data_IF_880270012586
#
_entry.id   IF_880270012586
#
_cell.length_a   1.000
_cell.length_b   1.000
_cell.length_c   1.000
_cell.angle_alpha   90.00
_cell.angle_beta   90.00
_cell.angle_gamma   90.00
#
_symmetry.space_group_name_H-M   'P 1'
#
loop_
_entity.id
_entity.type
_entity.pdbx_description
1 polymer ?
#
# COMPACT_ATOMS: atom_id res chain seq x y z
N UNK A 1 11.32 1.02 -15.41
CA UNK A 1 12.47 1.12 -14.37
C UNK A 1 13.59 1.80 -14.69
N UNK A 2 13.39 3.14 -15.13
CA UNK A 2 14.51 3.64 -16.48
C UNK A 2 14.72 5.05 -16.97
N UNK A 3 13.78 5.96 -15.93
CA UNK A 3 14.19 7.35 -15.57
C UNK A 3 14.86 7.95 -14.36
N UNK A 4 14.14 7.19 -13.35
CA UNK A 4 14.22 7.16 -11.74
C UNK A 4 16.51 6.37 -12.38
N UNK A 5 16.42 5.37 -13.05
CA UNK A 5 17.46 5.01 -12.88
C UNK A 5 18.55 5.01 -13.88
N UNK A 6 18.53 6.57 -14.52
CA UNK A 6 18.95 7.23 -15.28
C UNK A 6 19.56 8.54 -14.70
N UNK A 7 18.39 8.63 -13.98
CA UNK A 7 18.33 9.81 -12.82
C UNK A 7 19.71 9.62 -11.31
N UNK A 8 19.02 8.82 -11.26
CA UNK A 8 19.90 7.82 -10.25
C UNK A 8 21.82 7.36 -10.53
N UNK A 9 21.66 7.13 -11.76
CA UNK A 9 23.25 7.05 -12.17
C UNK A 9 23.76 8.09 -12.78
N UNK A 10 23.07 9.02 -13.24
CA UNK A 10 23.75 10.43 -13.40
C UNK A 10 24.19 11.32 -12.12
N UNK A 11 25.27 10.86 -12.03
CA UNK A 11 25.74 11.75 -10.50
C UNK A 11 25.31 13.02 -10.38
N UNK A 12 25.14 13.54 -9.58
CA UNK A 12 24.68 15.18 -8.57
C UNK A 12 25.74 16.10 -9.29
N UNK A 13 26.20 16.24 -10.52
CA UNK A 13 27.35 16.80 -11.25
C UNK A 13 26.37 17.61 -12.13
N UNK A 14 27.02 18.98 -12.17
CA UNK A 14 26.47 19.77 -12.97
C UNK A 14 26.21 19.39 -14.52
N UNK A 15 27.31 18.49 -14.75
CA UNK A 15 27.05 17.84 -16.23
C UNK A 15 26.10 16.84 -16.46
N UNK A 16 25.45 15.95 -15.41
CA UNK A 16 24.37 15.29 -15.44
C UNK A 16 23.23 16.21 -15.84
N UNK A 17 23.19 17.31 -15.17
CA UNK A 17 22.14 18.28 -14.96
C UNK A 17 21.33 18.79 -16.11
N UNK A 18 22.74 19.18 -16.81
CA UNK A 18 22.90 19.70 -18.18
C UNK A 18 22.84 19.01 -19.41
N UNK A 19 22.89 17.61 -19.12
CA UNK A 19 22.87 16.48 -19.75
C UNK A 19 21.03 16.31 -20.17
N UNK A 20 20.60 16.09 -18.66
CA UNK A 20 19.19 15.95 -18.75
C UNK A 20 18.69 17.11 -19.32
N UNK A 21 18.93 18.71 -19.11
CA UNK A 21 18.46 19.56 -19.76
C UNK A 21 17.98 19.71 -21.11
N UNK A 22 19.01 19.46 -21.66
CA UNK A 22 19.81 19.43 -23.22
C UNK A 22 18.86 18.27 -23.82
N UNK A 23 18.15 17.59 -22.84
CA UNK A 23 17.45 16.05 -23.98
C UNK A 23 15.99 16.46 -23.58
N UNK A 24 15.83 17.34 -22.86
CA UNK A 24 14.58 17.60 -22.06
C UNK A 24 13.80 19.01 -23.53
N UNK A 25 14.90 19.60 -23.46
CA UNK A 25 14.98 20.70 -24.52
C UNK A 25 14.76 20.20 -25.84
N UNK A 26 15.89 19.00 -26.01
CA UNK A 26 15.72 18.36 -27.84
C UNK A 26 14.33 17.69 -28.02
N UNK A 27 13.62 16.83 -26.60
CA UNK A 27 12.13 16.47 -26.60
C UNK A 27 11.28 17.14 -26.93
N UNK A 28 11.09 18.56 -26.39
CA UNK A 28 10.00 20.08 -26.05
C UNK A 28 10.10 20.14 -28.17
N UNK A 29 11.33 20.50 -28.48
CA UNK A 29 11.46 20.94 -29.68
C UNK A 29 10.69 19.94 -30.84
N UNK A 30 11.13 18.76 -30.52
CA UNK A 30 10.79 17.75 -31.47
C UNK A 30 8.74 17.36 -31.27
N UNK A 31 8.59 17.51 -29.94
CA UNK A 31 7.09 17.66 -29.69
C UNK A 31 6.44 18.35 -30.75
N UNK A 32 7.14 19.52 -30.13
CA UNK A 32 6.11 21.12 -31.15
C UNK A 32 6.44 20.59 -32.33
N UNK A 33 7.44 20.18 -33.30
CA UNK A 33 7.98 19.95 -34.80
C UNK A 33 6.35 18.76 -35.07
N UNK A 34 6.15 17.72 -34.48
CA UNK A 34 4.89 17.02 -34.57
C UNK A 34 3.71 17.27 -34.54
N UNK A 35 3.34 17.84 -33.59
CA UNK A 35 2.44 18.85 -33.37
C UNK A 35 2.19 19.74 -34.21
N UNK A 36 2.92 20.75 -34.96
CA UNK A 36 2.62 21.06 -36.09
C UNK A 36 2.39 20.63 -37.24
N UNK A 37 3.56 19.56 -37.33
CA UNK A 37 3.14 18.64 -38.87
C UNK A 37 1.74 17.85 -38.96
N UNK A 38 1.41 17.51 -37.68
CA UNK A 38 -0.19 16.96 -37.25
C UNK A 38 -1.51 17.53 -37.12
N UNK A 39 -1.21 19.28 -37.18
CA UNK A 39 -2.26 19.98 -37.05
C UNK A 39 -3.36 19.94 -37.12
N UNK A 40 -3.64 19.40 -38.71
CA UNK A 40 -4.91 18.98 -39.11
C UNK A 40 -5.05 17.37 -39.53
N UNK A 41 -4.04 16.89 -38.62
CA UNK A 41 -4.25 15.11 -38.73
C UNK A 41 -4.38 14.81 -37.35
N UNK A 42 -6.18 15.01 -37.12
CA UNK A 42 -6.31 14.52 -35.50
C UNK A 42 -6.02 13.68 -35.40
N UNK A 43 -6.45 12.21 -36.21
CA UNK A 43 -5.98 10.27 -35.90
C UNK A 43 -4.68 10.86 -35.95
N UNK A 44 -3.13 11.16 -36.72
CA UNK A 44 -2.03 11.00 -36.43
C UNK A 44 -1.95 11.59 -34.60
N UNK A 45 -2.62 12.46 -34.11
CA UNK A 45 -2.25 12.79 -32.79
C UNK A 45 -3.32 11.82 -31.99
N UNK A 46 -4.01 11.25 -32.05
CA UNK A 46 -4.68 10.63 -31.28
C UNK A 46 -3.29 9.15 -31.47
N UNK A 47 -2.91 8.92 -32.78
CA UNK A 47 -2.29 7.30 -33.06
C UNK A 47 -1.00 7.93 -31.82
N UNK A 48 -0.69 8.74 -31.75
CA UNK A 48 1.01 9.34 -30.93
C UNK A 48 0.03 9.18 -29.66
N UNK A 49 -0.91 9.44 -28.69
CA UNK A 49 -1.52 9.57 -27.64
C UNK A 49 -1.66 7.92 -27.12
N UNK A 50 -2.35 7.23 -28.15
CA UNK A 50 -2.61 6.05 -27.80
C UNK A 50 -1.58 5.14 -27.66
N UNK A 51 -0.73 5.49 -28.51
CA UNK A 51 0.65 4.59 -28.43
C UNK A 51 1.98 5.19 -27.26
N UNK A 52 1.88 5.98 -26.41
CA UNK A 52 2.18 6.54 -25.18
C UNK A 52 1.72 5.53 -24.41
N UNK A 53 0.23 5.33 -24.36
CA UNK A 53 -0.08 4.59 -22.97
C UNK A 53 -0.15 3.41 -22.72
N UNK A 54 -0.27 2.82 -24.08
CA UNK A 54 -0.28 1.37 -24.89
C UNK A 54 1.38 0.99 -25.46
N UNK A 55 2.21 1.26 -24.79
CA UNK A 55 3.49 0.62 -25.06
C UNK A 55 3.47 -0.89 -24.99
N UNK A 56 4.23 -1.14 -26.09
CA UNK A 56 4.58 -2.71 -25.80
C UNK A 56 3.05 -3.44 -26.99
N UNK A 57 2.26 -2.80 -26.82
CA UNK A 57 0.84 -3.77 -27.48
C UNK A 57 1.42 -3.60 -29.39
N UNK A 58 0.09 -4.66 -29.94
CA UNK A 58 0.32 -4.52 -30.99
C UNK A 58 -0.33 -2.85 -32.17
N UNK A 59 0.43 -2.95 -32.66
CA UNK A 59 0.05 -1.34 -33.43
C UNK A 59 -1.27 -1.38 -34.14
N UNK A 60 -1.88 -2.36 -34.29
CA UNK A 60 -3.46 -2.59 -34.46
C UNK A 60 -4.31 -2.15 -33.52
N UNK A 61 -3.82 -2.96 -32.21
CA UNK A 61 -4.63 -2.55 -31.02
C UNK A 61 -4.04 -1.09 -31.17
N UNK A 62 -3.01 -0.24 -30.99
CA UNK A 62 -2.90 0.70 -30.76
C UNK A 62 -3.64 1.78 -31.49
N UNK A 63 -3.54 1.48 -32.94
CA UNK A 63 -4.89 2.40 -33.80
C UNK A 63 -6.08 2.19 -33.50
N UNK A 64 -6.84 1.28 -32.64
CA UNK A 64 -7.74 0.72 -32.65
C UNK A 64 -8.22 1.58 -31.58
N UNK A 65 -7.96 2.07 -30.50
CA UNK A 65 -7.68 2.77 -29.54
C UNK A 65 -7.78 4.05 -29.33
N UNK A 66 -6.94 4.21 -30.73
CA UNK A 66 -6.31 6.10 -30.76
C UNK A 66 -7.78 6.31 -31.80
N UNK A 67 -8.63 5.41 -32.30
CA UNK A 67 -9.92 5.60 -32.84
C UNK A 67 -10.57 6.27 -31.70
N UNK A 68 -10.82 4.80 -30.86
CA UNK A 68 -12.11 5.21 -29.24
C UNK A 68 -11.67 6.65 -28.69
N UNK A 69 -10.42 6.75 -29.01
CA UNK A 69 -10.13 8.50 -28.44
C UNK A 69 -10.88 9.64 -28.95
N UNK A 70 -11.05 9.31 -30.07
CA UNK A 70 -11.82 10.24 -31.01
C UNK A 70 -13.31 10.39 -31.30
N UNK A 71 -13.60 9.12 -30.38
CA UNK A 71 -15.45 8.38 -30.14
C UNK A 71 -15.45 8.00 -31.90
N UNK A 72 -14.36 7.29 -32.44
CA UNK A 72 -14.58 6.47 -33.56
C UNK A 72 -14.57 5.14 -33.56
N UNK A 73 -15.34 4.84 -34.48
CA UNK A 73 -15.47 2.97 -34.34
C UNK A 73 -14.27 2.26 -35.97
N UNK A 74 -14.31 1.03 -35.82
CA UNK A 74 -13.70 0.69 -37.19
C UNK A 74 -13.96 1.51 -38.68
N UNK A 75 -12.91 1.31 -39.38
CA UNK A 75 -13.96 1.75 -40.84
C UNK A 75 -14.19 0.68 -41.56
N UNK A 76 -14.90 0.58 -42.04
CA UNK A 76 -15.86 0.13 -43.08
C UNK A 76 -15.47 -0.03 -44.26
N UNK A 77 -14.99 1.25 -44.93
CA UNK A 77 -14.84 1.61 -46.55
C UNK A 77 -13.44 0.90 -46.54
N UNK A 78 -13.63 0.19 -47.61
CA UNK A 78 -12.19 -0.23 -47.98
C UNK A 78 -11.60 0.48 -48.92
N UNK A 79 -11.77 1.38 -49.44
CA UNK A 79 -11.25 2.45 -50.19
C UNK A 79 -10.81 3.38 -49.32
N UNK A 80 -11.11 3.75 -48.25
CA UNK A 80 -10.83 4.71 -47.19
C UNK A 80 -9.49 3.81 -46.37
N UNK A 81 -9.67 2.41 -45.77
CA UNK A 81 -8.41 1.93 -45.63
C UNK A 81 -7.39 1.25 -46.33
N UNK A 82 -7.31 1.39 -47.46
CA UNK A 82 -6.38 1.19 -48.72
C UNK A 82 -5.56 2.90 -48.99
N UNK A 83 -6.27 4.17 -48.43
CA UNK A 83 -5.54 5.54 -48.65
C UNK A 83 -4.71 5.38 -47.60
N UNK A 84 -3.79 6.18 -48.40
CA UNK A 84 -2.73 6.97 -47.40
C UNK A 84 -1.55 6.16 -46.91
N UNK A 85 -0.20 6.52 -46.49
CA UNK A 85 0.70 5.46 -45.46
C UNK A 85 0.13 4.34 -44.55
N UNK A 86 0.95 3.18 -44.67
CA UNK A 86 0.74 2.36 -43.61
C UNK A 86 1.01 2.52 -42.47
N UNK A 87 0.67 2.11 -41.22
CA UNK A 87 0.58 2.01 -40.44
C UNK A 87 1.70 2.33 -39.58
N UNK A 88 2.30 1.25 -39.77
CA UNK A 88 4.03 1.50 -39.37
C UNK A 88 4.64 3.06 -39.73
N UNK A 89 4.58 3.42 -40.94
CA UNK A 89 5.26 4.77 -41.60
C UNK A 89 4.26 6.29 -40.54
N UNK A 90 3.11 5.73 -40.15
CA UNK A 90 2.16 6.39 -39.19
C UNK A 90 2.62 7.09 -38.00
N UNK A 91 2.69 5.91 -37.46
CA UNK A 91 3.37 5.38 -35.67
C UNK A 91 4.65 6.08 -35.76
N UNK A 92 5.78 5.34 -36.75
CA UNK A 92 7.17 6.55 -37.28
C UNK A 92 7.10 7.47 -37.54
N UNK A 93 6.19 8.39 -38.08
CA UNK A 93 6.35 9.71 -38.37
C UNK A 93 5.92 10.73 -37.02
N UNK A 94 4.95 9.95 -35.90
CA UNK A 94 4.81 10.74 -34.68
C UNK A 94 5.67 10.42 -33.75
N UNK A 95 7.11 9.59 -33.98
CA UNK A 95 8.06 9.00 -33.33
C UNK A 95 8.04 8.13 -32.54
N UNK A 96 7.00 6.89 -32.35
CA UNK A 96 6.91 6.29 -32.15
C UNK A 96 8.16 4.77 -32.86
N UNK A 97 8.29 3.92 -32.15
CA UNK A 97 9.46 2.70 -33.40
C UNK A 97 8.76 1.47 -33.03
N UNK A 98 8.45 0.66 -34.10
CA UNK A 98 7.50 -0.65 -34.04
C UNK A 98 8.62 -1.57 -34.35
N UNK A 99 8.65 -2.62 -33.31
CA UNK A 99 9.82 -3.58 -33.39
C UNK A 99 8.94 -4.73 -33.72
N UNK A 100 8.95 -5.57 -34.84
CA UNK A 100 8.41 -6.78 -35.06
C UNK A 100 6.27 -6.00 -35.30
N UNK A 101 5.51 -6.22 -34.36
CA UNK A 101 4.43 -5.77 -34.38
C UNK A 101 3.98 -4.67 -32.97
N UNK A 102 5.19 -5.02 -32.27
CA UNK A 102 5.00 -3.80 -30.77
C UNK A 102 5.37 -2.43 -31.03
N UNK A 103 4.81 -1.75 -30.82
CA UNK A 103 5.13 -0.06 -30.57
C UNK A 103 5.88 0.16 -29.02
N UNK A 104 7.02 1.15 -29.82
CA UNK A 104 7.93 1.47 -28.27
C UNK A 104 8.08 2.88 -28.57
N UNK A 105 8.67 3.28 -27.28
CA UNK A 105 9.45 4.83 -27.28
C UNK A 105 10.97 4.55 -26.26
N UNK A 106 11.66 3.58 -26.60
CA UNK A 106 12.54 2.55 -25.45
C UNK A 106 13.43 3.19 -25.67
N UNK A 107 13.76 4.09 -27.47
CA UNK A 107 15.24 4.31 -27.80
C UNK A 107 14.84 6.32 -27.48
N UNK A 108 13.63 6.40 -27.13
CA UNK A 108 13.10 7.94 -26.49
C UNK A 108 13.02 8.62 -25.06
N UNK A 109 14.12 8.32 -24.45
CA UNK A 109 13.76 8.15 -22.60
C UNK A 109 13.47 9.68 -22.41
N UNK A 110 12.04 9.79 -22.17
CA UNK A 110 11.88 11.22 -21.60
C UNK A 110 10.75 11.69 -22.81
N UNK A 111 11.02 11.16 -23.51
CA UNK A 111 9.52 11.61 -25.15
C UNK A 111 8.18 11.65 -24.73
N UNK A 112 7.90 10.57 -24.07
CA UNK A 112 6.78 10.77 -23.53
C UNK A 112 5.76 11.57 -22.86
N UNK A 113 7.01 11.92 -21.59
CA UNK A 113 6.65 12.70 -20.71
C UNK A 113 6.54 13.98 -21.46
N UNK A 114 7.54 14.61 -22.42
CA UNK A 114 7.15 15.99 -22.91
C UNK A 114 6.37 16.03 -23.91
N UNK A 115 5.47 14.96 -24.62
CA UNK A 115 4.32 14.87 -25.45
C UNK A 115 3.48 14.95 -24.34
N UNK A 116 3.17 14.78 -23.31
CA UNK A 116 2.03 14.82 -22.04
C UNK A 116 1.58 15.91 -21.35
N UNK A 117 3.24 16.44 -21.03
CA UNK A 117 3.26 18.09 -20.66
C UNK A 117 2.68 18.70 -21.63
N UNK A 118 3.33 18.80 -23.11
CA UNK A 118 2.78 20.10 -24.27
C UNK A 118 1.44 19.74 -24.78
N UNK A 119 0.60 18.69 -24.51
CA UNK A 119 -0.73 17.72 -24.46
C UNK A 119 -1.36 18.61 -23.52
N UNK A 120 -1.23 18.53 -22.13
CA UNK A 120 -1.79 19.39 -21.08
C UNK A 120 -1.53 20.92 -21.03
N UNK A 121 -0.58 21.50 -21.69
CA UNK A 121 -0.13 23.08 -21.66
C UNK A 121 -1.17 23.61 -22.77
N UNK A 122 -1.02 22.60 -24.05
CA UNK A 122 -1.70 23.61 -25.31
C UNK A 122 -3.13 22.66 -25.68
N UNK A 123 -3.66 21.97 -24.86
CA UNK A 123 -4.94 21.83 -24.93
C UNK A 123 -5.76 21.06 -24.03
N UNK A 124 -5.95 22.44 -23.04
CA UNK A 124 -6.42 22.08 -21.95
C UNK A 124 -7.88 21.32 -21.83
N UNK A 125 -9.04 21.21 -23.05
CA UNK A 125 -10.22 20.78 -23.03
C UNK A 125 -9.90 19.32 -23.34
N UNK A 126 -8.68 18.58 -23.60
CA UNK A 126 -8.89 17.32 -23.47
C UNK A 126 -8.25 16.22 -22.20
N UNK A 127 -8.11 17.04 -21.06
CA UNK A 127 -7.84 16.59 -19.90
C UNK A 127 -9.05 16.02 -19.38
N UNK A 128 -10.33 15.83 -19.61
CA UNK A 128 -11.61 15.35 -18.98
C UNK A 128 -11.87 14.41 -19.97
N UNK A 129 -11.86 13.95 -21.25
CA UNK A 129 -11.47 13.25 -22.24
C UNK A 129 -10.76 12.17 -21.97
N UNK A 130 -9.27 12.21 -21.84
CA UNK A 130 -8.35 11.36 -21.98
C UNK A 130 -8.61 10.42 -20.54
N UNK A 131 -8.90 11.50 -19.54
CA UNK A 131 -8.80 10.69 -18.27
C UNK A 131 -9.86 9.90 -18.40
N UNK A 132 -11.20 9.85 -18.76
CA UNK A 132 -12.34 9.11 -19.22
C UNK A 132 -11.61 7.93 -20.46
N UNK A 133 -11.20 8.05 -21.46
CA UNK A 133 -10.43 7.39 -22.52
C UNK A 133 -9.68 6.29 -21.64
N UNK A 134 -8.92 6.88 -20.62
CA UNK A 134 -8.07 5.69 -20.20
C UNK A 134 -8.41 5.12 -18.80
N UNK A 135 -9.08 5.57 -18.42
CA UNK A 135 -10.33 4.78 -17.21
C UNK A 135 -11.04 3.67 -17.89
N UNK A 136 -11.95 3.52 -19.39
CA UNK A 136 -12.05 2.50 -20.34
C UNK A 136 -11.01 1.58 -19.96
N UNK A 137 -9.87 2.07 -20.40
CA UNK A 137 -8.49 1.29 -20.96
C UNK A 137 -8.26 0.43 -20.33
N UNK A 138 -8.24 0.56 -18.52
CA UNK A 138 -8.47 0.03 -16.96
C UNK A 138 -9.35 -0.90 -16.57
N UNK A 139 -10.23 -0.26 -17.10
CA UNK A 139 -11.65 -1.66 -16.91
C UNK A 139 -11.88 -2.88 -17.54
N UNK A 140 -11.46 -2.59 -18.57
CA UNK A 140 -11.11 -3.95 -19.48
C UNK A 140 -9.74 -4.73 -18.99
N UNK A 141 -10.34 -5.69 -17.97
CA UNK A 141 -9.22 -6.79 -17.80
C UNK A 141 -8.03 -6.40 -18.10
N UNK A 142 -7.54 -5.19 -17.71
CA UNK A 142 -6.35 -5.03 -18.17
C UNK A 142 -4.86 -6.03 -17.35
N UNK A 143 -3.93 -5.90 -18.51
CA UNK A 143 -2.76 -6.74 -17.79
C UNK A 143 -1.82 -5.57 -17.30
N UNK A 144 -1.49 -6.23 -16.23
CA UNK A 144 -0.17 -5.54 -15.08
C UNK A 144 0.47 -4.51 -16.08
N UNK A 145 1.28 -5.04 -17.81
CA UNK A 145 2.41 -4.03 -17.78
C UNK A 145 1.61 -2.56 -18.48
N UNK A 146 -0.16 -3.30 -19.19
CA UNK A 146 -0.33 -1.52 -19.65
C UNK A 146 -0.86 -0.85 -18.24
N UNK A 147 -1.25 -1.67 -17.32
CA UNK A 147 -1.70 -0.86 -15.96
C UNK A 147 -0.55 -0.06 -15.21
N UNK A 148 0.58 -0.71 -15.51
CA UNK A 148 1.88 -0.25 -14.63
C UNK A 148 2.51 0.91 -16.05
N UNK A 149 2.09 1.16 -17.24
CA UNK A 149 2.72 2.02 -18.10
C UNK A 149 1.54 2.92 -18.28
N UNK A 150 0.12 3.06 -17.90
CA UNK A 150 -0.43 3.97 -17.60
C UNK A 150 -0.55 5.07 -16.72
N UNK A 151 -0.40 4.39 -15.51
CA UNK A 151 -0.21 4.91 -14.04
C UNK A 151 0.79 5.87 -13.55
N UNK A 152 2.07 5.07 -14.05
CA UNK A 152 3.54 5.52 -14.48
C UNK A 152 3.53 6.95 -15.09
N UNK A 153 2.97 6.81 -16.70
CA UNK A 153 2.80 8.14 -17.14
C UNK A 153 2.15 9.00 -16.93
N UNK A 154 0.76 8.92 -16.07
CA UNK A 154 -0.17 9.61 -15.28
C UNK A 154 0.91 10.30 -14.03
N UNK A 155 1.02 9.46 -13.36
CA UNK A 155 1.72 9.97 -12.28
C UNK A 155 2.73 11.23 -12.69
N UNK A 156 3.58 10.70 -13.36
CA UNK A 156 4.35 11.71 -13.88
C UNK A 156 4.36 13.48 -14.16
N UNK A 157 2.96 12.96 -15.04
CA UNK A 157 2.53 14.15 -15.24
C UNK A 157 1.67 15.12 -14.37
N UNK A 158 0.70 14.14 -13.19
CA UNK A 158 0.63 14.82 -11.98
C UNK A 158 1.52 15.38 -11.30
N UNK A 159 2.61 15.15 -11.12
CA UNK A 159 3.55 15.64 -10.41
C UNK A 159 4.63 16.85 -11.25
N UNK A 160 4.68 16.75 -12.33
CA UNK A 160 4.94 17.96 -13.02
C UNK A 160 4.31 19.05 -13.19
N UNK A 161 3.00 18.72 -13.66
CA UNK A 161 1.52 19.56 -13.70
C UNK A 161 1.18 20.45 -12.17
N UNK A 162 1.59 19.54 -11.16
CA UNK A 162 1.09 19.86 -9.41
C UNK A 162 -0.37 19.54 -9.84
N UNK A 163 -0.96 18.23 -10.32
CA UNK A 163 -2.59 18.18 -11.08
C UNK A 163 -3.04 16.98 -9.78
N UNK A 164 -3.88 17.21 -8.66
CA UNK A 164 -4.22 16.29 -8.12
C UNK A 164 -5.40 16.03 -8.61
N UNK A 165 -6.22 16.05 -9.73
CA UNK A 165 -7.38 15.29 -10.32
C UNK A 165 -6.83 14.24 -10.99
N UNK A 166 -5.75 13.68 -11.51
CA UNK A 166 -5.28 12.85 -11.84
C UNK A 166 -4.81 11.49 -10.42
N UNK A 167 -4.81 12.15 -9.63
CA UNK A 167 -5.02 11.25 -8.58
C UNK A 167 -5.77 10.69 -8.41
N UNK A 168 -7.08 11.72 -8.23
CA UNK A 168 -7.99 11.22 -7.77
C UNK A 168 -8.88 9.94 -8.95
N UNK A 169 -8.73 10.35 -10.19
CA UNK A 169 -8.45 9.51 -11.35
C UNK A 169 -8.22 7.85 -11.18
N UNK A 170 -7.00 8.11 -10.11
CA UNK A 170 -6.26 6.92 -10.57
C UNK A 170 -6.83 6.07 -8.97
N UNK A 171 -7.25 6.80 -8.35
CA UNK A 171 -8.11 5.86 -7.29
C UNK A 171 -9.63 5.33 -7.74
N UNK A 172 -10.20 6.32 -8.85
CA UNK A 172 -11.15 5.31 -9.17
C UNK A 172 -11.46 4.36 -9.77
N UNK A 173 -10.41 3.98 -10.38
CA UNK A 173 -9.23 2.10 -10.47
C UNK A 173 -9.50 1.57 -9.54
N UNK A 174 -9.35 1.63 -8.21
CA UNK A 174 -9.29 0.63 -7.33
C UNK A 174 -11.01 0.27 -7.23
N UNK A 175 -11.02 -1.06 -7.53
CA UNK A 175 -12.60 -1.76 -7.45
C UNK A 175 -12.08 -2.93 -6.56
N UNK A 176 -13.35 -3.81 -5.56
CA UNK A 176 -12.95 -4.73 -4.68
C UNK A 176 -12.93 -5.99 -5.55
N UNK A 177 -13.41 -5.75 -7.16
CA UNK A 177 -12.84 -7.19 -7.63
C UNK A 177 -11.25 -6.91 -8.01
N UNK A 178 -10.77 -6.07 -7.75
CA UNK A 178 -9.74 -6.02 -8.25
C UNK A 178 -8.25 -6.27 -7.60
N UNK A 179 -7.28 -7.31 -8.49
CA UNK A 179 -6.47 -8.24 -7.97
C UNK A 179 -5.62 -7.84 -7.18
N UNK A 180 -4.64 -8.72 -6.57
CA UNK A 180 -3.93 -8.41 -5.93
C UNK A 180 -2.73 -7.11 -5.98
N UNK A 181 -2.33 -7.86 -6.79
CA UNK A 181 -1.38 -7.19 -7.94
C UNK A 181 -1.89 -5.73 -8.32
N UNK A 182 -2.71 -5.58 -8.85
CA UNK A 182 -3.63 -4.41 -9.08
C UNK A 182 -3.24 -3.38 -8.37
N UNK A 183 -3.72 -3.75 -6.64
CA UNK A 183 -4.00 -2.84 -5.77
C UNK A 183 -2.58 -2.42 -5.45
N UNK A 184 -1.35 -3.24 -5.61
CA UNK A 184 0.14 -2.89 -5.20
C UNK A 184 0.60 -1.87 -6.26
N UNK A 185 -0.01 -1.99 -7.21
CA UNK A 185 0.35 -1.24 -8.51
C UNK A 185 0.01 0.41 -8.00
N UNK A 186 -1.18 0.26 -8.03
CA UNK A 186 -1.93 1.36 -7.53
C UNK A 186 -1.20 2.34 -6.14
N UNK A 187 -0.85 1.47 -5.43
CA UNK A 187 -0.42 1.73 -4.21
C UNK A 187 1.16 2.25 -4.08
N UNK A 188 2.04 1.70 -5.53
CA UNK A 188 2.98 2.33 -5.24
C UNK A 188 3.23 3.73 -6.42
N UNK A 189 1.78 3.70 -7.22
CA UNK A 189 1.95 5.11 -7.93
C UNK A 189 1.39 6.15 -6.73
N UNK A 190 -0.07 6.11 -6.03
CA UNK A 190 0.03 6.80 -5.36
C UNK A 190 1.17 7.18 -4.27
N UNK A 191 2.17 6.17 -3.64
CA UNK A 191 3.06 6.40 -2.79
C UNK A 191 4.15 7.67 -3.45
N UNK A 192 4.76 7.46 -4.99
CA UNK A 192 5.50 8.13 -5.61
C UNK A 192 4.95 9.38 -5.71
N UNK A 193 3.07 9.62 -5.70
CA UNK A 193 2.43 10.81 -6.09
C UNK A 193 2.36 11.74 -4.24
N UNK A 194 2.47 11.15 -3.75
CA UNK A 194 2.64 11.16 -1.98
C UNK A 194 3.91 11.66 -1.43
N UNK A 195 4.82 11.44 -2.23
CA UNK A 195 6.48 11.68 -1.61
C UNK A 195 6.86 12.96 -2.72
N UNK A 196 6.08 13.43 -3.60
CA UNK A 196 6.57 14.54 -4.51
C UNK A 196 6.88 15.63 -4.03
N UNK A 197 7.76 17.03 -4.12
CA UNK A 197 7.90 18.24 -3.58
C UNK A 197 6.43 18.74 -3.35
N UNK A 198 6.44 19.47 -4.80
CA UNK A 198 5.17 20.07 -4.64
C UNK A 198 3.42 19.98 -4.23
N UNK A 199 3.64 18.27 -5.34
CA UNK A 199 2.03 17.75 -5.22
C UNK A 199 2.00 16.86 -3.68
N UNK A 200 2.91 16.60 -3.14
CA UNK A 200 3.12 15.22 -2.20
C UNK A 200 1.95 15.61 -1.04
N UNK A 201 2.55 17.07 -0.28
CA UNK A 201 1.34 17.58 0.43
C UNK A 201 -0.16 17.55 0.50
N UNK A 202 -0.59 17.67 -0.76
CA UNK A 202 -2.12 17.23 -1.51
C UNK A 202 -2.27 16.14 -1.44
N UNK A 203 -1.61 15.58 -1.71
CA UNK A 203 -1.96 13.70 -2.22
C UNK A 203 -2.12 13.07 -0.46
N UNK A 204 -1.15 13.03 0.64
CA UNK A 204 -0.89 13.15 1.86
C UNK A 204 -2.16 13.69 1.95
N UNK A 205 -2.55 14.46 2.32
CA UNK A 205 -3.89 14.97 2.95
C UNK A 205 -5.09 14.34 2.24
N UNK A 206 -5.20 13.91 0.75
CA UNK A 206 -6.52 12.90 0.23
C UNK A 206 -6.13 11.47 0.48
N UNK A 207 -5.11 10.78 0.80
CA UNK A 207 -4.85 10.00 1.46
C UNK A 207 -5.29 9.47 2.82
N UNK A 208 -5.22 10.36 3.84
CA UNK A 208 -6.29 10.51 4.91
C UNK A 208 -7.73 11.01 5.12
N UNK A 209 -7.76 11.82 4.21
CA UNK A 209 -9.18 11.82 4.13
C UNK A 209 -10.03 10.47 3.32
N UNK A 210 -9.50 10.01 2.89
CA UNK A 210 -9.88 8.81 2.03
C UNK A 210 -9.75 7.14 3.55
N UNK A 211 -8.85 7.54 4.14
CA UNK A 211 -8.74 6.12 4.94
C UNK A 211 -9.73 6.70 6.06
N UNK A 212 -10.36 8.08 6.58
CA UNK A 212 -10.47 8.55 7.50
C UNK A 212 -12.51 8.35 7.26
N UNK A 213 -12.54 8.59 5.64
CA UNK A 213 -14.08 8.27 5.00
C UNK A 213 -14.71 7.14 5.54
N UNK A 214 -15.97 6.70 6.23
CA UNK A 214 -16.79 6.06 6.30
C UNK A 214 -17.34 5.09 5.24
N UNK A 215 -17.39 5.88 4.18
CA UNK A 215 -17.90 5.77 2.54
C UNK A 215 -16.98 4.88 1.92
N UNK A 216 -15.55 4.88 2.47
CA UNK A 216 -14.36 4.31 1.41
C UNK A 216 -14.74 2.24 1.60
N UNK A 217 -14.53 2.11 0.44
CA UNK A 217 -14.81 0.59 0.02
C UNK A 217 -13.13 -0.20 0.65
N UNK A 218 -13.48 -1.25 0.81
CA UNK A 218 -12.45 -1.97 1.46
C UNK A 218 -11.42 -2.34 0.64
N UNK A 219 -11.35 -2.29 -0.90
CA UNK A 219 -10.07 -2.06 -2.12
C UNK A 219 -9.60 -0.91 -1.71
N UNK A 220 -10.14 0.58 -1.54
CA UNK A 220 -9.25 2.02 -1.15
C UNK A 220 -9.09 1.76 -0.23
N UNK A 221 -9.30 1.16 1.19
CA UNK A 221 -8.86 1.42 2.55
C UNK A 221 -7.35 0.52 2.36
N UNK A 222 -7.55 -0.57 1.50
CA UNK A 222 -6.57 -1.79 1.74
C UNK A 222 -4.84 -1.26 0.47
N UNK A 223 -5.22 -0.62 -0.53
CA UNK A 223 -4.80 0.50 -0.89
C UNK A 223 -4.16 1.44 -0.38
N UNK A 224 -4.39 2.21 0.54
CA UNK A 224 -3.83 3.14 1.71
C UNK A 224 -2.94 2.11 2.30
N UNK A 225 -3.20 1.14 3.05
CA UNK A 225 -2.27 0.54 3.94
C UNK A 225 -1.39 0.26 3.03
N UNK A 226 -1.40 -0.47 1.80
CA UNK A 226 -0.41 -1.02 0.83
C UNK A 226 0.79 0.35 0.61
N UNK A 227 0.13 1.81 0.73
CA UNK A 227 0.83 2.77 0.33
C UNK A 227 0.98 3.06 1.36
N UNK A 228 1.17 2.59 2.94
CA UNK A 228 1.77 3.03 4.04
C UNK A 228 2.40 1.50 4.35
N UNK A 229 2.85 0.78 3.43
CA UNK A 229 4.35 -0.27 3.62
C UNK A 229 5.08 0.70 3.26
N UNK A 230 5.31 1.03 1.91
CA UNK A 230 6.61 1.01 1.38
C UNK A 230 7.20 2.49 1.64
N UNK A 231 7.96 3.34 0.92
CA UNK A 231 8.62 4.33 1.01
C UNK A 231 8.30 5.31 2.00
N UNK A 232 6.75 5.65 1.92
CA UNK A 232 5.73 6.63 2.36
C UNK A 232 5.92 6.78 3.78
N UNK A 233 6.00 4.96 4.31
CA UNK A 233 6.23 5.03 5.65
C UNK A 233 7.70 5.62 6.23
N UNK A 234 8.62 5.28 5.72
CA UNK A 234 10.08 5.78 5.81
C UNK A 234 10.18 6.89 6.01
N UNK A 235 9.48 7.91 5.02
CA UNK A 235 9.79 9.06 4.93
C UNK A 235 8.59 10.36 5.63
N UNK A 236 7.74 9.46 6.18
CA UNK A 236 6.53 10.18 6.58
C UNK A 236 5.58 9.37 7.84
N UNK A 237 6.51 8.21 8.89
CA UNK A 237 5.82 7.60 9.42
C UNK A 237 4.76 7.86 10.41
N UNK A 238 4.86 9.33 10.97
CA UNK A 238 4.00 9.52 11.75
C UNK A 238 2.25 9.56 11.02
N UNK A 239 2.40 10.28 9.59
CA UNK A 239 1.24 10.35 8.53
C UNK A 239 0.74 8.87 8.42
N UNK A 240 1.48 7.73 7.89
CA UNK A 240 1.62 6.52 7.78
C UNK A 240 0.46 5.62 8.77
N UNK A 241 1.50 6.05 10.22
CA UNK A 241 0.71 5.50 11.27
C UNK A 241 -0.86 6.02 11.79
N UNK A 242 -1.14 7.56 11.41
CA UNK A 242 -2.40 8.23 11.20
C UNK A 242 -3.52 7.10 10.38
N UNK A 243 -2.95 7.25 8.94
CA UNK A 243 -3.59 6.48 8.26
C UNK A 243 -4.24 5.07 8.77
N UNK A 244 -3.20 4.22 9.04
CA UNK A 244 -3.29 2.86 9.47
C UNK A 244 -4.01 3.21 10.66
N UNK A 245 -4.35 3.38 11.45
CA UNK A 245 -5.59 3.90 12.51
C UNK A 245 -6.85 4.13 12.25
N UNK A 246 -6.80 4.87 11.23
CA UNK A 246 -8.06 5.33 11.00
C UNK A 246 -8.42 3.76 9.90
N UNK A 247 -7.80 3.02 9.46
CA UNK A 247 -8.14 1.95 8.68
C UNK A 247 -8.55 0.67 9.49
N UNK A 248 -7.60 0.43 10.34
CA UNK A 248 -7.83 -0.27 11.90
C UNK A 248 -9.15 0.09 12.78
N UNK A 249 -10.00 1.46 12.42
CA UNK A 249 -10.99 1.50 13.08
C UNK A 249 -12.40 1.28 12.47
N UNK A 250 -12.33 0.24 11.58
CA UNK A 250 -13.22 -0.08 10.65
C UNK A 250 -14.26 -1.18 11.60
N UNK A 251 -15.02 -1.42 11.36
CA UNK A 251 -16.12 -2.70 12.42
C UNK A 251 -15.54 -3.73 12.41
N UNK A 252 -15.93 -4.05 10.84
CA UNK A 252 -15.41 -5.81 10.68
C UNK A 252 -13.97 -5.95 10.21
N UNK A 253 -12.88 -6.83 10.67
CA UNK A 253 -11.49 -7.30 10.33
C UNK A 253 -11.43 -7.37 9.28
N UNK A 254 -12.04 -6.98 8.03
CA UNK A 254 -12.14 -7.30 6.48
C UNK A 254 -10.36 -7.05 6.11
N UNK A 255 -10.11 -7.72 4.76
CA UNK A 255 -8.64 -7.36 4.21
C UNK A 255 -8.14 -6.21 3.91
N UNK A 256 -8.70 -4.91 4.48
CA UNK A 256 -8.13 -3.66 4.49
C UNK A 256 -7.14 -3.87 6.43
N UNK A 257 -8.57 -4.13 6.81
CA UNK A 257 -7.65 -4.00 8.21
C UNK A 257 -6.69 -5.03 8.31
N UNK A 258 -6.83 -6.26 7.90
CA UNK A 258 -5.43 -7.42 7.99
C UNK A 258 -4.31 -6.41 6.96
N UNK A 259 -4.74 -5.75 6.08
CA UNK A 259 -3.33 -5.07 5.64
C UNK A 259 -2.62 -4.28 6.66
N UNK A 260 -3.41 -3.49 6.64
CA UNK A 260 -3.32 -2.45 8.25
C UNK A 260 -2.15 -3.04 8.73
N UNK A 261 -2.44 -4.12 9.86
CA UNK A 261 -2.19 -4.69 10.68
C UNK A 261 -0.30 -5.17 10.25
N UNK A 262 -0.39 -5.81 8.42
CA UNK A 262 0.80 -6.23 8.23
C UNK A 262 1.82 -4.93 7.83
N UNK A 263 1.06 -3.80 7.40
CA UNK A 263 1.94 -3.09 7.30
C UNK A 263 2.42 -2.15 8.05
N UNK A 264 1.69 -1.91 9.59
CA UNK A 264 2.21 -1.75 10.92
C UNK A 264 2.98 -2.64 11.26
N UNK A 265 3.10 -4.13 11.06
CA UNK A 265 4.41 -5.14 11.73
C UNK A 265 5.19 -4.94 10.75
N UNK A 266 5.57 -4.29 9.31
CA UNK A 266 6.54 -3.82 8.30
C UNK A 266 7.16 -2.59 9.20
N UNK A 267 6.42 -2.05 9.26
CA UNK A 267 7.26 -0.57 9.98
C UNK A 267 7.81 -0.71 11.24
N UNK A 268 7.17 -1.89 11.96
CA UNK A 268 7.77 -2.03 13.18
C UNK A 268 9.25 -3.09 13.00
N UNK A 269 9.61 -3.76 12.14
CA UNK A 269 10.90 -4.01 11.52
C UNK A 269 11.88 -3.40 11.05
N UNK A 270 11.45 -2.32 10.02
CA UNK A 270 12.33 -1.26 10.03
C UNK A 270 13.48 -0.77 10.98
N UNK A 271 14.37 -0.74 10.70
CA UNK A 271 15.93 -0.36 11.22
C UNK A 271 15.34 1.03 12.36
N UNK A 272 15.55 0.73 13.40
CA UNK A 272 15.03 2.16 14.18
C UNK A 272 13.82 2.37 14.56
N UNK A 273 12.76 1.82 14.23
CA UNK A 273 11.42 2.18 13.58
C UNK A 273 10.68 1.68 14.91
N UNK A 274 11.03 0.74 15.36
CA UNK A 274 9.92 -0.29 16.62
C UNK A 274 10.06 0.93 17.91
N UNK A 275 11.06 1.99 18.52
CA UNK A 275 10.29 2.25 19.68
C UNK A 275 9.14 3.52 19.52
N UNK A 276 9.62 4.12 17.84
CA UNK A 276 8.55 5.28 17.67
C UNK A 276 6.99 4.86 16.99
N UNK A 277 7.32 2.90 16.64
CA UNK A 277 6.03 2.62 16.89
C UNK A 277 4.84 2.07 17.51
N UNK A 278 6.03 1.30 19.05
CA UNK A 278 5.44 1.11 19.66
C UNK A 278 5.06 2.08 20.61
N UNK A 279 5.86 3.27 20.65
CA UNK A 279 5.55 4.46 21.59
C UNK A 279 3.72 4.40 21.18
N UNK A 280 3.78 5.04 19.60
CA UNK A 280 2.73 5.31 19.05
C UNK A 280 0.89 4.45 18.82
N UNK A 281 1.68 3.52 19.08
CA UNK A 281 0.66 2.12 19.59
C UNK A 281 0.32 2.12 21.25
N UNK A 282 1.24 2.50 22.00
CA UNK A 282 0.89 2.18 23.29
C UNK A 282 -0.18 3.27 23.30
N UNK A 283 0.17 4.31 22.80
CA UNK A 283 -0.98 5.73 23.11
C UNK A 283 -1.94 5.44 22.57
N UNK A 284 -2.23 4.81 21.39
CA UNK A 284 -4.04 4.31 21.13
C UNK A 284 -4.31 3.34 21.71
N UNK A 285 -3.75 2.46 22.44
CA UNK A 285 -4.15 1.56 23.34
C UNK A 285 -5.04 2.27 24.59
N UNK A 286 -4.00 3.41 25.07
CA UNK A 286 -4.93 4.34 26.81
C UNK A 286 -5.82 4.62 25.84
N UNK A 287 -6.21 5.05 25.00
CA UNK A 287 -7.95 5.93 24.35
C UNK A 287 -8.68 4.56 24.68
N UNK A 288 -8.78 4.51 26.01
CA UNK A 288 -10.46 3.86 26.33
C UNK A 288 -11.04 3.03 25.15
N UNK A 289 -11.11 2.11 24.90
CA UNK A 289 -12.08 1.03 23.98
C UNK A 289 -11.84 1.56 22.75
N UNK A 290 -10.39 2.06 22.55
CA UNK A 290 -9.71 2.00 20.87
C UNK A 290 -10.02 0.62 19.83
N UNK A 291 -10.68 0.67 19.20
CA UNK A 291 -10.79 -1.12 18.60
C UNK A 291 -9.07 -0.77 17.41
N UNK A 292 -8.90 -0.20 16.97
CA UNK A 292 -7.48 0.42 16.16
C UNK A 292 -6.38 0.48 17.13
N UNK A 293 -7.28 0.98 18.34
CA UNK A 293 -5.61 0.71 19.74
C UNK A 293 -5.14 -1.17 19.82
N UNK A 294 -6.41 -1.57 20.83
CA UNK A 294 -6.14 -3.05 20.41
C UNK A 294 -5.87 -4.08 19.44
N UNK A 295 -6.26 -3.75 18.03
CA UNK A 295 -5.41 -4.44 17.07
C UNK A 295 -4.31 -3.90 16.67
N UNK A 296 -3.92 -2.60 16.66
CA UNK A 296 -2.45 -2.50 16.25
C UNK A 296 -1.47 -3.30 17.26
N UNK A 297 -2.40 -2.87 18.60
CA UNK A 297 -1.58 -3.24 19.85
C UNK A 297 -0.72 -5.00 19.68
N UNK A 298 -2.44 -5.90 19.22
CA UNK A 298 -1.93 -7.25 19.08
C UNK A 298 -1.47 -7.51 17.46
N UNK A 299 -1.53 -6.49 16.61
CA UNK A 299 -0.41 -6.74 15.60
C UNK A 299 0.89 -6.46 15.92
N UNK A 300 1.44 -6.04 16.18
CA UNK A 300 3.04 -6.05 16.64
C UNK A 300 3.41 -7.52 17.76
N UNK A 301 2.50 -7.38 18.32
CA UNK A 301 2.94 -8.84 19.67
C UNK A 301 2.53 -10.14 19.25
N UNK A 302 2.23 -10.18 17.49
CA UNK A 302 2.00 -11.26 16.83
C UNK A 302 3.08 -12.03 16.19
N UNK A 303 3.34 -12.83 17.00
CA UNK A 303 4.78 -13.64 16.64
C UNK A 303 4.78 -14.28 15.30
N UNK A 304 3.26 -14.57 14.56
CA UNK A 304 3.21 -14.66 12.98
C UNK A 304 3.05 -13.70 12.00
N UNK A 305 3.71 -13.57 10.81
CA UNK A 305 4.62 -14.55 10.54
C UNK A 305 5.71 -14.64 11.13
N UNK A 306 6.91 -13.37 11.85
CA UNK A 306 7.86 -13.16 12.60
C UNK A 306 7.19 -12.73 13.80
N UNK A 307 8.25 -13.05 14.72
CA UNK A 307 8.47 -12.98 16.54
C UNK A 307 9.57 -11.72 16.35
N UNK A 308 10.32 -11.33 15.50
CA UNK A 308 11.61 -10.35 15.88
C UNK A 308 10.66 -9.15 16.50
N UNK A 309 9.70 -8.47 16.52
CA UNK A 309 9.52 -7.10 17.12
C UNK A 309 8.92 -7.71 18.58
N UNK A 310 7.94 -8.50 19.02
CA UNK A 310 7.91 -9.39 19.74
C UNK A 310 9.22 -9.79 20.81
N UNK A 311 10.04 -10.53 19.91
CA UNK A 311 11.41 -10.84 20.63
C UNK A 311 12.21 -9.49 21.41
N UNK A 312 12.17 -8.55 20.56
CA UNK A 312 13.13 -7.31 21.30
C UNK A 312 11.90 -6.73 22.38
N UNK A 313 10.79 -6.20 21.90
CA UNK A 313 9.67 -6.29 23.27
C UNK A 313 10.14 -6.82 24.66
N UNK A 314 10.11 -8.28 24.46
CA UNK A 314 9.62 -8.83 25.74
C UNK A 314 11.39 -8.44 26.38
N UNK A 315 12.58 -8.67 25.22
CA UNK A 315 13.87 -8.23 26.00
C UNK A 315 14.22 -7.20 26.83
N UNK A 316 13.40 -5.77 26.22
CA UNK A 316 13.16 -4.60 26.53
C UNK A 316 12.67 -4.88 27.96
N UNK A 317 11.54 -5.53 27.74
CA UNK A 317 11.13 -5.14 29.15
C UNK A 317 11.39 -6.47 30.59
N UNK A 318 12.40 -7.02 30.20
CA UNK A 318 13.02 -7.85 31.30
C UNK A 318 14.03 -6.70 32.10
N UNK A 319 14.81 -5.65 31.09
CA UNK A 319 15.84 -4.75 31.72
C UNK A 319 14.87 -3.31 32.04
N UNK A 320 13.48 -3.18 31.32
CA UNK A 320 12.74 -2.04 31.55
C UNK A 320 11.38 -1.94 32.39
N UNK A 321 10.76 -1.82 33.22
CA UNK A 321 9.86 -1.33 33.90
C UNK A 321 8.74 -0.84 33.17
N UNK A 322 8.74 0.21 32.57
CA UNK A 322 8.06 1.00 31.77
C UNK A 322 7.68 0.17 30.37
N UNK A 323 8.18 -0.77 29.56
CA UNK A 323 7.98 -1.13 28.82
C UNK A 323 7.43 -2.63 29.06
N UNK A 324 7.76 -3.37 30.34
CA UNK A 324 7.04 -4.06 31.10
C UNK A 324 5.36 -3.94 30.95
N UNK A 325 5.59 -2.86 31.71
CA UNK A 325 3.82 -1.69 32.06
C UNK A 325 2.85 -1.90 31.07
N UNK A 326 3.46 -1.29 30.16
CA UNK A 326 2.94 -0.92 28.64
C UNK A 326 2.34 -2.18 27.95
N UNK A 327 3.28 -3.35 27.94
CA UNK A 327 2.39 -4.40 27.53
C UNK A 327 1.37 -4.86 28.29
N UNK A 328 1.46 -5.07 29.89
CA UNK A 328 0.25 -5.12 30.76
C UNK A 328 -1.09 -4.22 30.42
N UNK A 329 -0.60 -3.00 30.37
CA UNK A 329 -1.55 -1.51 30.19
C UNK A 329 -2.35 -2.39 28.52
N UNK A 330 -1.34 -2.41 27.91
CA UNK A 330 -1.93 -2.76 26.25
C UNK A 330 -3.06 -3.83 26.26
N UNK A 331 -1.99 -5.03 26.95
CA UNK A 331 -3.08 -6.40 26.76
C UNK A 331 -4.45 -6.19 27.87
N UNK A 332 -4.03 -5.16 29.09
CA UNK A 332 -5.58 -5.11 29.67
C UNK A 332 -6.42 -4.34 28.91
N UNK A 333 -6.53 -3.45 28.21
CA UNK A 333 -6.85 -2.54 26.87
C UNK A 333 -7.72 -3.42 25.90
N UNK A 334 -7.16 -4.48 25.48
CA UNK A 334 -7.40 -5.28 24.04
C UNK A 334 -8.49 -6.39 24.91
N UNK A 335 -8.08 -6.33 26.27
CA UNK A 335 -8.87 -7.33 26.31
C UNK A 335 -10.59 -7.10 27.19
N UNK A 336 -10.09 -6.01 27.34
CA UNK A 336 -11.72 -5.09 27.62
C UNK A 336 -12.23 -4.52 26.30
N UNK A 337 -12.04 -5.00 25.11
CA UNK A 337 -12.43 -4.52 24.25
C UNK A 337 -13.04 -5.85 23.15
N UNK A 338 -14.74 -5.95 23.36
CA UNK A 338 -14.94 -7.20 22.63
C UNK A 338 -14.60 -7.55 21.26
N UNK A 339 -14.75 -6.20 20.10
CA UNK A 339 -14.09 -6.48 18.95
C UNK A 339 -13.06 -7.14 18.73
N UNK A 340 -12.34 -7.40 19.82
CA UNK A 340 -11.01 -8.37 18.89
C UNK A 340 -10.31 -9.62 19.91
N UNK A 341 -11.48 -9.99 20.75
CA UNK A 341 -11.14 -11.28 21.48
C UNK A 341 -10.82 -12.40 21.03
N UNK A 342 -11.37 -12.51 19.68
CA UNK A 342 -10.44 -13.34 18.96
C UNK A 342 -9.40 -13.49 18.45
N UNK A 343 -9.06 -12.34 18.37
CA UNK A 343 -7.34 -11.95 18.01
C UNK A 343 -6.69 -12.14 19.07
N UNK A 344 -7.23 -11.66 20.72
CA UNK A 344 -6.41 -12.02 21.51
C UNK A 344 -6.27 -13.75 22.15
N UNK A 345 -7.11 -14.36 21.64
CA UNK A 345 -6.82 -15.96 22.03
C UNK A 345 -6.31 -16.53 21.04
N UNK A 346 -6.12 -15.44 19.63
CA UNK A 346 -5.10 -16.21 18.58
C UNK A 346 -3.59 -15.74 18.78
N UNK A 347 -3.40 -14.40 19.41
CA UNK A 347 -1.69 -14.22 19.69
C UNK A 347 -1.74 -14.64 21.21
N UNK A 348 -2.22 -14.95 21.91
CA UNK A 348 -2.19 -15.66 22.88
C UNK A 348 -1.58 -16.98 22.84
N UNK A 349 -2.28 -17.48 21.92
CA UNK A 349 -1.99 -18.95 21.53
C UNK A 349 -0.71 -19.25 20.70
N UNK A 350 -0.76 -17.85 19.92
CA UNK A 350 1.08 -17.93 18.79
C UNK A 350 2.18 -17.61 19.94
N UNK A 351 2.10 -17.04 21.21
CA UNK A 351 2.71 -17.21 21.98
C UNK A 351 2.99 -17.86 23.07
N UNK A 352 2.03 -19.11 22.92
CA UNK A 352 2.31 -20.64 23.55
C UNK A 352 3.25 -20.99 22.75
N UNK A 353 2.77 -20.68 21.36
CA UNK A 353 3.88 -21.85 20.17
C UNK A 353 5.00 -21.59 19.71
N UNK A 354 5.27 -19.85 20.07
CA UNK A 354 6.85 -19.24 19.96
C UNK A 354 7.50 -19.67 21.06
N UNK A 355 7.23 -19.53 22.26
CA UNK A 355 7.60 -19.89 23.60
C UNK A 355 8.02 -21.59 23.61
N UNK A 356 7.14 -22.23 23.16
CA UNK A 356 7.38 -23.98 23.11
C UNK A 356 8.43 -24.00 22.07
N UNK A 357 8.37 -23.54 20.71
CA UNK A 357 9.36 -23.81 19.54
C UNK A 357 10.66 -22.55 20.14
N UNK A 358 10.64 -22.19 21.16
CA UNK A 358 12.27 -21.63 21.61
C UNK A 358 12.44 -19.85 20.66
N UNK A 359 11.61 -19.89 20.12
CA UNK A 359 11.46 -18.55 19.53
C UNK A 359 11.39 -17.22 20.48
N UNK A 360 10.45 -17.34 21.33
CA UNK A 360 10.70 -16.02 22.72
C UNK A 360 10.97 -16.76 23.62
N UNK A 361 11.44 -15.71 25.08
CA UNK A 361 11.61 -16.12 25.99
C UNK A 361 10.95 -16.59 26.88
N UNK A 362 10.65 -17.62 27.36
CA UNK A 362 10.02 -18.58 28.29
C UNK A 362 9.54 -17.58 29.44
N UNK A 363 10.83 -16.95 30.13
CA UNK A 363 10.42 -17.00 31.59
C UNK A 363 9.76 -15.06 31.16
N UNK A 364 10.27 -14.29 30.13
CA UNK A 364 9.70 -13.39 29.88
C UNK A 364 8.16 -13.08 29.70
N UNK A 365 7.65 -14.47 28.72
CA UNK A 365 6.59 -14.14 28.68
C UNK A 365 5.88 -14.74 29.90
N UNK A 366 6.23 -15.69 30.87
CA UNK A 366 5.62 -15.81 32.00
C UNK A 366 5.08 -14.53 32.95
N UNK A 367 6.45 -13.96 33.21
CA UNK A 367 6.29 -12.68 34.31
C UNK A 367 5.01 -11.95 33.41
N UNK A 368 5.04 -11.40 32.51
CA UNK A 368 4.26 -10.48 31.87
C UNK A 368 2.61 -11.45 31.74
N UNK A 369 2.57 -12.51 31.49
CA UNK A 369 1.08 -13.01 31.33
C UNK A 369 0.84 -13.47 33.17
N UNK A 370 1.67 -13.88 33.78
CA UNK A 370 1.54 -13.88 35.36
C UNK A 370 0.43 -12.72 35.48
N UNK A 371 1.41 -11.15 35.35
CA UNK A 371 0.65 -10.40 35.38
C UNK A 371 -0.40 -9.63 34.70
N UNK A 372 -0.82 -10.13 33.56
CA UNK A 372 -2.18 -10.12 33.42
C UNK A 372 -3.32 -11.07 33.70
N UNK A 373 -2.97 -12.09 33.72
CA UNK A 373 -3.77 -13.39 34.98
C UNK A 373 -4.33 -12.69 35.73
N UNK A 374 -3.64 -12.10 36.65
CA UNK A 374 -4.09 -11.47 38.17
C UNK A 374 -5.03 -10.31 37.75
N UNK A 375 -5.05 -9.98 36.66
CA UNK A 375 -5.90 -8.61 36.61
C UNK A 375 -7.32 -9.10 35.75
N UNK A 376 -6.89 -9.69 35.31
CA UNK A 376 -8.19 -9.85 33.70
C UNK A 376 -8.57 -11.11 33.96
N UNK A 377 -8.74 -12.00 35.02
CA UNK A 377 -8.96 -13.68 35.08
C UNK A 377 -10.49 -13.77 34.56
N UNK A 378 -11.40 -12.40 34.67
CA UNK A 378 -12.47 -12.81 34.43
C UNK A 378 -12.71 -12.20 33.20
N UNK A 379 -11.83 -11.63 32.27
CA UNK A 379 -11.82 -11.71 30.86
C UNK A 379 -12.25 -12.52 29.93
N UNK A 380 -12.99 -13.22 29.14
CA UNK A 380 -13.47 -14.19 27.98
C UNK A 380 -11.93 -14.88 27.37
N UNK A 381 -10.91 -14.02 26.96
CA UNK A 381 -10.02 -14.63 25.92
C UNK A 381 -8.77 -15.34 27.06
N UNK A 382 -8.68 -14.56 28.72
CA UNK A 382 -8.17 -15.51 29.81
C UNK A 382 -8.88 -16.42 30.28
N UNK A 383 -9.62 -16.23 30.47
CA UNK A 383 -10.79 -17.06 30.90
C UNK A 383 -10.45 -18.60 30.23
N UNK A 384 -10.66 -18.22 28.83
CA UNK A 384 -10.63 -19.54 27.91
C UNK A 384 -8.87 -19.85 28.39
N UNK A 385 -8.04 -18.77 27.99
CA UNK A 385 -6.59 -19.53 28.11
C UNK A 385 -6.04 -20.47 29.25
N UNK A 386 -6.98 -20.11 30.90
CA UNK A 386 -6.91 -20.92 31.60
C UNK A 386 -7.46 -22.17 32.13
N UNK A 387 -8.83 -21.77 31.80
CA UNK A 387 -9.84 -23.07 32.00
C UNK A 387 -9.99 -23.72 30.87
N UNK A 388 -9.91 -23.31 29.67
CA UNK A 388 -10.03 -23.91 28.15
C UNK A 388 -11.78 -23.64 28.11
N UNK A 389 -12.51 -24.01 26.40
CA UNK A 389 -13.39 -23.95 26.25
C UNK A 389 -13.66 -25.53 26.30
N UNK A 390 -15.08 -25.97 26.74
CA UNK A 390 -15.37 -27.08 26.59
C UNK A 390 -15.59 -27.60 25.12
N UNK A 391 -14.93 -28.82 24.62
CA UNK A 391 -15.15 -29.20 23.50
C UNK A 391 -14.16 -29.24 22.34
N UNK A 392 -13.21 -28.01 23.08
CA UNK A 392 -12.40 -27.82 22.18
C UNK A 392 -10.50 -28.23 22.45
N UNK A 393 -10.12 -29.19 21.38
CA UNK A 393 -8.55 -29.94 22.00
C UNK A 393 -7.87 -28.57 21.83
N UNK A 394 -7.33 -28.94 22.92
CA UNK A 394 -5.96 -27.71 22.47
C UNK A 394 -4.24 -27.96 22.43
N UNK A 395 -3.32 -27.68 21.94
CA UNK A 395 -2.12 -27.99 21.67
C UNK A 395 -1.04 -28.14 22.84
N UNK A 396 -0.26 -29.02 22.50
CA UNK A 396 0.87 -28.66 23.87
C UNK A 396 0.97 -27.68 24.37
N UNK A 397 1.78 -26.88 23.39
CA UNK A 397 1.82 -25.91 23.69
C UNK A 397 1.17 -24.95 24.60
N UNK A 398 0.26 -24.70 24.56
CA UNK A 398 -1.09 -24.36 25.59
C UNK A 398 -0.81 -25.09 26.55
N UNK A 399 -1.17 -26.56 26.87
CA UNK A 399 -1.30 -27.20 28.25
C UNK A 399 0.11 -26.84 28.83
N UNK A 400 0.67 -26.54 28.33
CA UNK A 400 2.37 -26.61 28.88
C UNK A 400 2.66 -24.92 29.50
N UNK A 401 2.27 -24.11 28.79
CA UNK A 401 2.09 -22.83 28.97
C UNK A 401 1.30 -22.60 30.99
N UNK A 402 0.11 -23.53 30.99
CA UNK A 402 -1.05 -23.18 31.14
C UNK A 402 -0.55 -23.79 32.59
N UNK A 403 0.46 -25.13 32.81
CA UNK A 403 1.24 -25.75 33.87
C UNK A 403 2.17 -24.95 34.26
N UNK A 404 2.59 -23.44 33.18
CA UNK A 404 3.65 -22.91 34.13
C UNK A 404 3.67 -21.61 34.85
N UNK A 405 2.28 -21.24 34.48
CA UNK A 405 1.59 -20.05 34.90
C UNK A 405 1.00 -20.09 35.76
N UNK A 406 1.61 -18.97 37.10
CA UNK A 406 1.26 -19.84 38.62
C UNK A 406 0.24 -19.59 39.39
N UNK A 407 -1.34 -19.54 38.59
CA UNK A 407 -2.50 -19.30 38.78
C UNK A 407 -2.68 -21.08 39.56
N UNK A 408 -2.39 -21.75 38.95
CA UNK A 408 -2.68 -23.08 39.48
C UNK A 408 -2.18 -22.95 40.71
N UNK A 409 -0.57 -22.81 41.30
CA UNK A 409 0.43 -22.92 41.62
C UNK A 409 -0.21 -21.76 42.83
N UNK A 410 -0.87 -20.78 43.16
CA UNK A 410 -2.11 -19.77 44.06
C UNK A 410 -3.33 -20.79 44.55
N UNK A 411 -3.83 -21.05 43.60
CA UNK A 411 -4.54 -21.84 43.57
C UNK A 411 -5.32 -22.86 45.02
N UNK A 412 -3.78 -24.16 44.72
CA UNK A 412 -3.59 -24.70 45.37
C UNK A 412 -3.20 -24.35 47.10
N UNK A 413 -2.55 -22.90 47.14
CA UNK A 413 -1.90 -22.36 48.26
C UNK A 413 -3.02 -22.12 49.01
N UNK A 414 -4.30 -21.17 48.70
CA UNK A 414 -5.36 -20.76 48.94
C UNK A 414 -6.40 -21.71 49.62
N UNK A 415 -6.49 -23.10 48.97
CA UNK A 415 -6.95 -24.33 49.61
C UNK A 415 -6.49 -25.01 50.58
N UNK A 416 -5.73 -24.32 51.17
CA UNK A 416 -4.73 -24.85 52.66
C UNK A 416 -5.37 -24.03 53.77
N UNK A 417 -6.68 -23.87 53.85
CA UNK A 417 -7.48 -23.69 55.23
C UNK A 417 -6.90 -24.56 56.18
N UNK A 418 -5.96 -24.55 57.18
CA UNK A 418 -5.90 -25.80 58.42
C UNK A 418 -7.45 -25.32 58.90
N UNK A 419 -7.75 -26.56 59.19
CA UNK A 419 -9.07 -26.56 60.56
C UNK A 419 -8.09 -26.07 61.75
N UNK A 420 -8.87 -24.78 62.04
CA UNK A 420 -8.48 -24.54 63.49
C UNK A 420 -9.04 -24.65 64.95
N UNK A 421 -7.97 -25.04 65.73
CA UNK A 421 -8.34 -26.12 66.65
C UNK A 421 -9.59 -26.07 67.33
#
# INVERSE_FOLDING_TARGET
MRLAAVAAFVEDSDTGRETATNSFQQWSKRVEEVFTATQQLPEERALLVSALFLRGEEAVTVQSHARQLLGEGAESSVRKILTGPDLTTRLEAVGATVAGRAVSFDDKPGYARAVLIHLWHQRPDIHDPLLVWLDGLVASNTSDVRLTSISGHLVDLAIAENDVSVVNTIKGWVSDNSSERHLDLIAGVLAKAAEADALGPVVRKRLIDWASSEQASEAVARVIALVCRGSLAEHYPLQALARLRHIMRRPERDAAVREAEASLRHMATGLGQLPRVWETVCKWAKDSRSLAGARAFLSILDPEPDPQALQVLLASAQQDHEVADALVEGWTAALEEPGVHEQCRQVLHGWARARAAGDIDSKAVKEILDRIVERQLYTLPISDLIYGVAGVAYDEAIIDLRRDLNFFSRLSASDTFAPEP
#
